data_IF_581035490887
#
_entry.id   IF_581035490887
#
_cell.length_a   1.000
_cell.length_b   1.000
_cell.length_c   1.000
_cell.angle_alpha   90.00
_cell.angle_beta   90.00
_cell.angle_gamma   90.00
#
_symmetry.space_group_name_H-M   'P 1'
#
loop_
_entity.id
_entity.type
_entity.pdbx_description
1 polymer ?
#
# COMPACT_ATOMS: atom_id res chain seq x y z
N UNK A 1 2.71 2.78 30.04
CA UNK A 1 3.31 1.35 29.99
C UNK A 1 2.72 0.32 31.18
N UNK A 2 1.62 -0.15 29.85
CA UNK A 2 1.34 -1.30 29.91
C UNK A 2 2.49 -2.27 29.78
N UNK A 3 2.49 -3.64 30.60
CA UNK A 3 3.77 -4.92 29.95
C UNK A 3 3.29 -5.50 29.43
N UNK A 4 3.03 -5.53 28.41
CA UNK A 4 3.13 -6.60 27.19
C UNK A 4 3.27 -7.40 27.40
N UNK A 5 3.85 -8.29 28.04
CA UNK A 5 4.23 -10.23 27.90
C UNK A 5 4.09 -10.51 26.55
N UNK A 6 5.35 -10.92 25.86
CA UNK A 6 5.57 -11.16 24.57
C UNK A 6 6.74 -12.19 24.37
N UNK A 7 7.14 -13.02 23.68
CA UNK A 7 8.24 -13.63 23.47
C UNK A 7 8.90 -13.98 22.47
N UNK A 8 9.70 -13.83 22.17
CA UNK A 8 10.61 -14.12 20.66
C UNK A 8 11.29 -15.23 20.61
N UNK A 9 10.69 -15.98 19.56
CA UNK A 9 11.25 -17.16 19.70
C UNK A 9 11.54 -17.42 18.39
N UNK A 10 13.00 -17.72 18.12
CA UNK A 10 13.82 -17.95 16.68
C UNK A 10 14.34 -19.41 16.66
N UNK A 11 14.68 -19.77 15.91
CA UNK A 11 15.23 -21.26 15.43
C UNK A 11 16.92 -20.77 15.55
N UNK A 12 17.65 -21.97 16.16
CA UNK A 12 18.77 -21.92 16.99
C UNK A 12 19.68 -21.76 15.13
N UNK A 13 20.96 -20.55 15.98
CA UNK A 13 21.39 -20.34 14.81
C UNK A 13 22.51 -21.26 13.97
N UNK A 14 22.86 -21.69 13.04
CA UNK A 14 22.76 -23.07 12.06
C UNK A 14 22.05 -23.99 11.77
N UNK A 15 20.68 -23.91 12.17
CA UNK A 15 19.69 -24.97 11.38
C UNK A 15 19.44 -24.67 9.73
N UNK A 16 20.37 -25.36 9.01
CA UNK A 16 20.04 -24.99 7.44
C UNK A 16 19.16 -25.90 7.55
N UNK A 17 18.09 -25.75 7.20
CA UNK A 17 16.92 -26.51 6.44
C UNK A 17 17.12 -26.60 5.04
N UNK A 18 17.36 -28.04 4.30
CA UNK A 18 17.36 -28.12 3.19
C UNK A 18 16.09 -28.27 2.70
N UNK A 19 14.99 -27.07 2.03
CA UNK A 19 13.79 -27.66 1.83
C UNK A 19 14.14 -28.59 0.03
N UNK A 20 13.32 -29.12 0.31
CA UNK A 20 13.52 -30.48 -0.87
C UNK A 20 12.22 -29.58 -1.99
N UNK A 21 12.86 -29.03 -2.88
CA UNK A 21 11.62 -27.95 -3.86
C UNK A 21 11.25 -29.45 -4.84
N UNK A 22 10.86 -30.57 -4.45
CA UNK A 22 10.12 -31.53 -4.96
C UNK A 22 8.50 -31.47 -5.14
N UNK A 23 7.67 -30.15 -3.86
CA UNK A 23 6.94 -30.10 -3.99
C UNK A 23 6.25 -29.24 -5.20
N UNK A 24 5.15 -30.13 -5.55
CA UNK A 24 4.43 -29.81 -6.58
C UNK A 24 4.22 -28.08 -6.77
N UNK A 25 3.46 -27.50 -5.50
CA UNK A 25 3.53 -25.91 -5.33
C UNK A 25 4.72 -25.10 -5.47
N UNK A 26 5.61 -25.60 -5.08
CA UNK A 26 7.40 -24.77 -5.13
C UNK A 26 7.56 -24.61 -6.48
N UNK A 27 7.50 -26.00 -7.53
CA UNK A 27 7.64 -25.68 -8.94
C UNK A 27 7.03 -25.05 -9.62
N UNK A 28 5.69 -24.69 -9.70
CA UNK A 28 4.61 -23.88 -10.31
C UNK A 28 4.61 -22.56 -9.76
N UNK A 29 5.18 -21.96 -8.42
CA UNK A 29 5.00 -20.88 -7.88
C UNK A 29 6.54 -20.53 -7.89
N UNK A 30 7.85 -21.02 -7.81
CA UNK A 30 9.10 -20.64 -7.91
C UNK A 30 9.13 -19.53 -9.29
N UNK A 31 9.03 -20.01 -10.33
CA UNK A 31 9.50 -19.04 -11.57
C UNK A 31 8.91 -17.61 -11.71
N UNK A 32 7.24 -17.20 -10.64
CA UNK A 32 6.34 -16.00 -10.65
C UNK A 32 6.28 -15.47 -9.34
N UNK A 33 7.10 -16.18 -8.26
CA UNK A 33 6.81 -15.53 -6.73
C UNK A 33 8.28 -15.38 -6.18
N UNK A 34 8.12 -14.82 -5.31
CA UNK A 34 9.69 -14.98 -4.41
C UNK A 34 8.88 -16.09 -3.00
N UNK A 35 9.83 -16.53 -2.29
CA UNK A 35 9.58 -17.40 -1.28
C UNK A 35 10.31 -16.94 -0.16
N UNK A 36 9.82 -16.51 1.05
CA UNK A 36 10.13 -16.21 2.61
C UNK A 36 10.03 -17.57 3.48
N UNK A 37 11.02 -17.57 4.48
CA UNK A 37 10.80 -17.98 5.72
C UNK A 37 10.75 -17.16 6.88
N UNK A 38 9.99 -17.82 7.53
CA UNK A 38 9.38 -16.78 8.83
C UNK A 38 10.29 -17.31 9.94
N UNK A 39 11.21 -16.85 10.13
CA UNK A 39 12.79 -17.22 11.04
C UNK A 39 12.65 -16.86 12.38
N UNK A 40 11.69 -15.75 13.27
CA UNK A 40 11.57 -15.15 13.97
C UNK A 40 9.84 -14.96 14.40
N UNK A 41 9.14 -14.78 15.43
CA UNK A 41 7.89 -14.49 15.51
C UNK A 41 7.76 -14.04 16.89
N UNK A 42 7.33 -12.86 17.37
CA UNK A 42 6.81 -12.65 18.12
C UNK A 42 5.04 -12.61 19.21
N UNK A 43 5.22 -13.42 19.65
CA UNK A 43 4.16 -14.06 19.91
C UNK A 43 3.89 -13.70 21.48
N UNK A 44 2.31 -12.94 21.55
CA UNK A 44 1.35 -12.54 23.00
C UNK A 44 1.21 -14.05 23.85
N UNK A 45 1.77 -13.57 24.89
CA UNK A 45 1.62 -14.76 26.15
C UNK A 45 0.50 -14.80 26.99
N UNK A 46 -0.35 -13.55 26.59
CA UNK A 46 -1.62 -13.74 27.52
C UNK A 46 -2.48 -12.90 26.80
N UNK A 47 -3.93 -13.49 26.71
CA UNK A 47 -4.69 -12.90 26.12
C UNK A 47 -4.97 -11.29 26.05
N UNK A 48 -5.11 -10.39 25.19
CA UNK A 48 -5.59 -8.91 24.88
C UNK A 48 -6.83 -8.99 24.63
N UNK A 49 -7.55 -8.36 25.44
CA UNK A 49 -8.84 -7.47 24.75
C UNK A 49 -8.64 -6.34 24.57
N UNK A 50 -9.03 -5.75 23.35
CA UNK A 50 -8.98 -4.14 22.84
C UNK A 50 -10.55 -3.98 23.23
N UNK A 51 -10.47 -2.97 23.50
CA UNK A 51 -12.05 -2.17 23.39
C UNK A 51 -12.18 -0.76 23.33
N UNK A 52 -13.01 -0.57 22.18
CA UNK A 52 -13.04 0.47 21.54
C UNK A 52 -13.85 1.63 22.92
N UNK A 53 -13.41 2.68 23.00
CA UNK A 53 -14.21 3.50 23.84
C UNK A 53 -14.02 4.95 22.61
N UNK A 54 -15.26 4.84 22.32
CA UNK A 54 -16.08 6.15 21.59
C UNK A 54 -16.41 6.82 22.60
N UNK A 55 -15.71 8.60 23.11
CA UNK A 55 -16.35 9.31 23.76
C UNK A 55 -16.75 10.47 22.36
N UNK A 56 -18.49 10.62 22.45
CA UNK A 56 -18.87 11.01 21.58
C UNK A 56 -18.32 12.77 20.87
N UNK A 57 -18.39 12.53 19.08
CA UNK A 57 -18.09 14.09 19.07
C UNK A 57 -16.66 14.86 19.06
N UNK A 58 -16.02 14.53 18.62
CA UNK A 58 -14.66 14.82 18.89
C UNK A 58 -13.50 13.64 18.38
N UNK A 59 -12.68 14.38 17.70
CA UNK A 59 -11.50 13.62 17.65
C UNK A 59 -11.09 12.67 19.08
N UNK A 60 -11.57 11.24 19.00
CA UNK A 60 -10.95 11.04 19.74
C UNK A 60 -9.89 9.87 19.65
N UNK A 61 -9.24 9.85 20.45
CA UNK A 61 -7.85 9.27 20.70
C UNK A 61 -8.01 8.05 21.62
N UNK A 62 -7.86 6.83 20.99
CA UNK A 62 -7.93 5.74 21.53
C UNK A 62 -6.38 5.11 21.59
N UNK A 63 -5.75 5.23 23.48
CA UNK A 63 -4.63 5.14 23.71
C UNK A 63 -4.80 3.83 24.03
N UNK A 64 -4.76 2.38 23.62
CA UNK A 64 -3.85 1.60 24.26
C UNK A 64 -2.68 1.89 23.89
N UNK A 65 -2.47 1.89 25.40
CA UNK A 65 -1.40 2.11 26.02
C UNK A 65 -0.09 1.45 25.48
N UNK A 66 0.24 1.91 24.22
CA UNK A 66 1.76 1.30 23.90
C UNK A 66 2.01 0.38 22.62
N UNK A 67 1.52 -0.24 22.39
CA UNK A 67 1.60 -1.17 21.18
C UNK A 67 0.88 -1.40 19.73
N UNK A 68 -0.27 -0.93 19.95
CA UNK A 68 -1.64 -1.42 18.77
C UNK A 68 -2.25 0.05 18.37
N UNK A 69 -2.37 0.39 17.58
CA UNK A 69 -3.41 1.50 16.92
C UNK A 69 -4.66 0.39 15.75
N UNK A 70 -5.35 0.36 16.13
CA UNK A 70 -6.59 -0.48 15.84
C UNK A 70 -7.32 0.06 15.01
N UNK A 71 -6.98 1.04 13.79
CA UNK A 71 -8.09 1.60 12.92
C UNK A 71 -9.71 0.59 12.76
N UNK A 72 -10.36 1.37 13.08
CA UNK A 72 -11.39 0.53 12.29
C UNK A 72 -12.68 1.39 12.63
N UNK A 73 -13.35 1.96 11.37
CA UNK A 73 -13.93 3.18 11.05
C UNK A 73 -15.22 2.62 10.61
N UNK A 74 -16.17 2.01 10.61
CA UNK A 74 -17.73 1.47 10.36
C UNK A 74 -18.52 2.60 11.18
N UNK A 75 -18.91 3.01 10.61
CA UNK A 75 -20.29 4.42 11.33
C UNK A 75 -21.79 3.59 11.67
N UNK A 76 -21.73 1.95 11.59
CA UNK A 76 -22.34 1.49 12.15
C UNK A 76 -21.70 0.74 13.85
N UNK A 77 -22.26 1.63 14.70
CA UNK A 77 -21.77 1.22 16.23
C UNK A 77 -21.93 -0.10 16.80
N UNK A 78 -21.45 -0.95 16.73
CA UNK A 78 -21.69 -1.94 17.80
C UNK A 78 -20.47 -2.03 18.64
N UNK A 79 -19.96 -1.62 20.08
CA UNK A 79 -19.09 -1.95 21.21
C UNK A 79 -18.43 -2.92 19.99
N UNK A 80 -17.00 -2.38 19.65
CA UNK A 80 -16.41 -3.98 18.90
C UNK A 80 -15.18 -3.71 20.35
N UNK A 81 -15.36 -5.15 20.89
CA UNK A 81 -14.40 -5.69 21.17
C UNK A 81 -13.41 -6.45 20.35
N UNK A 82 -12.48 -6.51 20.72
CA UNK A 82 -11.44 -7.36 19.69
C UNK A 82 -10.44 -8.59 21.02
N UNK A 83 -10.74 -9.58 21.01
CA UNK A 83 -10.43 -10.51 22.13
C UNK A 83 -9.02 -10.87 21.16
N UNK A 84 -7.84 -10.31 21.53
CA UNK A 84 -6.47 -11.31 20.97
C UNK A 84 -6.07 -12.23 21.81
N UNK A 85 -6.76 -13.67 21.16
CA UNK A 85 -5.99 -15.06 22.37
C UNK A 85 -4.47 -14.81 22.64
N UNK A 86 -4.21 -15.39 23.74
CA UNK A 86 -2.91 -16.27 23.75
C UNK A 86 -2.24 -17.20 23.05
N UNK A 87 -1.19 -16.61 22.34
CA UNK A 87 -0.45 -17.06 20.98
C UNK A 87 -0.83 -16.89 20.03
N UNK A 88 -1.56 -15.58 19.98
CA UNK A 88 -1.31 -14.75 18.58
C UNK A 88 0.13 -14.09 18.10
N UNK A 89 0.73 -14.64 16.59
CA UNK A 89 1.51 -13.68 16.71
C UNK A 89 1.24 -12.48 16.07
N UNK A 90 2.04 -11.25 16.32
CA UNK A 90 2.08 -9.88 16.24
C UNK A 90 3.04 -9.36 15.62
N UNK A 91 4.03 -9.71 14.90
CA UNK A 91 5.18 -9.49 14.16
C UNK A 91 6.11 -10.99 13.78
N UNK A 92 6.72 -10.81 13.06
CA UNK A 92 7.55 -11.69 12.44
C UNK A 92 8.87 -11.18 11.62
N UNK A 93 9.85 -12.17 11.63
CA UNK A 93 10.92 -12.10 10.72
C UNK A 93 10.69 -12.89 9.41
N UNK A 94 11.26 -12.78 8.77
CA UNK A 94 11.12 -13.35 7.24
C UNK A 94 12.51 -13.30 6.92
N UNK A 95 13.45 -14.77 6.22
CA UNK A 95 14.18 -15.13 5.02
C UNK A 95 13.71 -15.10 4.09
N UNK A 96 14.52 -13.83 2.59
CA UNK A 96 14.13 -14.69 1.67
C UNK A 96 14.55 -15.76 0.85
N UNK A 97 13.99 -17.10 0.26
CA UNK A 97 14.60 -17.88 -0.44
C UNK A 97 15.31 -18.04 -1.36
N UNK A 98 16.66 -18.01 -1.91
CA UNK A 98 17.24 -17.78 -3.03
C UNK A 98 17.39 -19.34 -3.47
N UNK A 99 16.80 -19.48 -4.75
CA UNK A 99 17.19 -20.72 -5.75
C UNK A 99 18.41 -20.93 -6.22
N UNK A 100 19.03 -21.57 -6.12
CA UNK A 100 20.43 -21.53 -7.09
C UNK A 100 20.25 -22.30 -7.91
N UNK A 101 20.48 -22.28 -8.99
CA UNK A 101 20.27 -22.70 -10.88
C UNK A 101 21.75 -23.94 -11.19
N UNK A 102 22.83 -24.17 -9.85
CA UNK A 102 23.79 -25.02 -10.23
C UNK A 102 24.04 -25.67 -9.12
N UNK A 103 22.73 -26.93 -9.47
CA UNK A 103 23.89 -28.12 -9.29
C UNK A 103 22.18 -29.13 -9.27
N UNK A 104 22.38 -30.67 -10.06
CA UNK A 104 20.42 -30.87 -10.26
C UNK A 104 20.66 -31.77 -8.93
N UNK A 105 19.49 -30.72 -7.80
CA UNK A 105 19.17 -30.60 -6.58
C UNK A 105 18.89 -29.52 -6.44
N UNK A 106 17.88 -28.74 -6.48
CA UNK A 106 18.06 -27.57 -5.46
C UNK A 106 17.88 -27.45 -4.43
N UNK A 107 18.33 -27.16 -3.91
CA UNK A 107 18.22 -27.07 -2.28
C UNK A 107 18.27 -25.40 -1.92
N UNK A 108 17.25 -24.61 -1.33
CA UNK A 108 16.91 -23.57 -0.96
C UNK A 108 17.78 -23.39 0.13
N UNK A 109 18.89 -22.20 0.30
CA UNK A 109 19.64 -22.22 1.41
C UNK A 109 19.02 -20.48 1.67
N UNK A 110 19.42 -20.44 3.00
CA UNK A 110 19.52 -19.20 3.60
C UNK A 110 20.25 -18.46 3.64
N UNK A 111 20.27 -17.35 3.45
CA UNK A 111 21.56 -16.08 3.73
C UNK A 111 21.06 -15.49 5.16
N UNK A 112 21.66 -15.33 6.30
CA UNK A 112 21.80 -14.00 7.23
C UNK A 112 22.13 -13.10 6.28
N UNK A 113 21.19 -12.40 5.67
CA UNK A 113 20.99 -10.87 5.65
C UNK A 113 20.72 -10.10 6.88
N UNK A 114 21.61 -9.20 7.71
CA UNK A 114 20.99 -8.90 8.71
C UNK A 114 19.62 -8.17 8.95
N UNK A 115 19.15 -7.72 8.13
CA UNK A 115 18.35 -6.50 7.23
C UNK A 115 17.30 -6.96 6.78
N UNK A 116 16.10 -8.23 7.03
CA UNK A 116 14.56 -8.20 6.49
C UNK A 116 13.90 -7.34 7.13
N UNK A 117 14.03 -6.08 6.47
CA UNK A 117 12.60 -4.33 6.80
C UNK A 117 12.35 -4.35 5.52
N UNK A 118 11.14 -4.41 4.64
CA UNK A 118 10.77 -3.76 4.07
C UNK A 118 10.97 -3.91 2.56
N UNK A 119 11.56 -5.05 1.59
CA UNK A 119 12.67 -4.93 0.48
C UNK A 119 11.86 -4.35 -0.64
N UNK A 120 11.94 -3.20 -0.74
CA UNK A 120 12.02 -2.22 -1.66
C UNK A 120 12.96 -0.77 -1.42
N UNK A 121 13.72 -0.25 -0.49
CA UNK A 121 14.03 0.70 -0.27
C UNK A 121 15.72 0.16 0.95
N UNK A 122 16.11 -0.86 1.11
CA UNK A 122 17.31 -1.14 1.90
C UNK A 122 18.25 -1.56 1.72
N UNK A 123 18.56 -1.50 -0.40
CA UNK A 123 20.29 -1.21 -0.44
C UNK A 123 20.64 0.00 -0.27
N UNK A 124 21.83 0.32 0.26
CA UNK A 124 22.93 1.43 1.09
C UNK A 124 21.68 2.33 0.91
N UNK A 125 21.15 2.60 2.21
CA UNK A 125 21.20 4.35 2.24
C UNK A 125 22.32 4.81 2.16
N UNK A 126 23.17 5.38 0.94
CA UNK A 126 23.82 6.26 0.83
C UNK A 126 22.73 7.85 1.41
N UNK A 127 23.46 9.09 1.06
CA UNK A 127 22.33 10.20 1.07
C UNK A 127 20.80 10.28 1.42
N UNK A 128 19.80 11.12 2.37
CA UNK A 128 18.80 11.24 2.08
C UNK A 128 18.09 11.46 0.54
N UNK A 129 19.01 12.60 0.03
CA UNK A 129 18.69 12.86 -1.41
C UNK A 129 18.46 11.50 -2.24
N UNK A 130 19.67 10.63 -2.02
CA UNK A 130 19.81 9.38 -2.83
C UNK A 130 18.34 8.38 -2.63
N UNK A 131 17.74 8.71 -1.72
CA UNK A 131 16.52 7.57 -0.92
C UNK A 131 15.20 8.27 -1.64
N UNK A 132 15.61 10.03 -1.54
CA UNK A 132 14.30 9.78 -2.26
C UNK A 132 13.88 9.91 -3.75
N UNK A 133 15.28 10.07 -4.83
CA UNK A 133 15.18 9.73 -6.00
C UNK A 133 14.84 8.22 -6.22
N UNK A 134 15.34 7.10 -5.35
CA UNK A 134 15.22 6.06 -5.57
C UNK A 134 13.54 5.59 -5.86
N UNK A 135 12.47 6.06 -4.56
CA UNK A 135 11.10 6.28 -4.52
C UNK A 135 10.25 6.47 -5.66
N UNK A 136 11.28 7.57 -6.29
CA UNK A 136 10.70 8.56 -7.32
C UNK A 136 10.51 7.75 -8.62
N UNK A 137 11.88 7.21 -8.44
CA UNK A 137 12.57 6.64 -9.73
C UNK A 137 11.54 4.69 -9.72
N UNK A 138 11.38 4.67 -8.75
CA UNK A 138 10.12 2.75 -8.31
C UNK A 138 8.85 3.51 -8.97
N UNK A 139 8.17 4.36 -8.51
CA UNK A 139 7.24 4.97 -8.60
C UNK A 139 6.80 5.09 -10.00
N UNK A 140 7.55 5.72 -10.37
CA UNK A 140 8.06 6.45 -12.22
C UNK A 140 7.95 4.86 -13.26
N UNK A 141 9.34 4.08 -12.69
CA UNK A 141 8.85 2.98 -13.15
C UNK A 141 8.08 1.74 -13.54
N UNK A 142 7.05 1.97 -12.19
CA UNK A 142 6.21 1.59 -12.07
C UNK A 142 4.86 1.64 -13.27
N UNK A 143 4.57 3.12 -13.29
CA UNK A 143 3.79 3.45 -14.17
C UNK A 143 4.11 4.09 -15.65
N UNK A 144 5.87 3.44 -16.11
CA UNK A 144 6.23 3.45 -16.97
C UNK A 144 5.27 3.22 -18.07
N UNK A 145 4.50 2.27 -18.31
CA UNK A 145 4.41 2.03 -19.32
C UNK A 145 2.46 2.90 -19.56
N UNK A 146 2.02 3.45 -18.52
CA UNK A 146 1.23 4.29 -18.89
C UNK A 146 1.48 5.42 -19.14
N UNK A 147 2.64 6.12 -19.27
CA UNK A 147 2.96 7.44 -19.72
C UNK A 147 3.60 6.89 -21.29
N UNK A 148 3.21 6.09 -21.82
CA UNK A 148 3.99 5.74 -22.94
C UNK A 148 2.15 5.49 -24.03
N UNK A 149 1.11 5.55 -23.29
CA UNK A 149 -0.16 5.53 -23.62
C UNK A 149 -0.54 6.81 -24.82
N UNK A 150 -1.54 6.60 -26.00
CA UNK A 150 -2.28 7.94 -26.27
C UNK A 150 -2.95 8.35 -25.12
N UNK A 151 -3.10 9.81 -25.94
CA UNK A 151 -3.81 10.82 -25.04
C UNK A 151 -5.46 10.58 -25.18
N UNK A 152 -6.13 9.34 -26.09
CA UNK A 152 -7.70 8.85 -26.18
C UNK A 152 -7.53 7.76 -25.06
N UNK A 153 -6.49 6.86 -24.51
CA UNK A 153 -6.24 5.95 -24.08
C UNK A 153 -6.28 6.48 -22.72
N UNK A 154 -5.25 7.30 -22.58
CA UNK A 154 -5.31 8.17 -21.45
C UNK A 154 -6.30 8.69 -20.90
N UNK A 155 -7.02 8.83 -21.34
CA UNK A 155 -8.62 9.93 -20.79
C UNK A 155 -9.21 8.40 -20.53
N UNK A 156 -9.43 7.62 -21.26
CA UNK A 156 -10.49 6.43 -21.55
C UNK A 156 -10.40 5.30 -19.78
N UNK A 157 -8.82 5.01 -19.45
CA UNK A 157 -8.26 4.92 -18.58
C UNK A 157 -8.58 5.71 -17.09
N UNK A 158 -8.64 6.82 -17.18
CA UNK A 158 -9.07 8.26 -15.94
C UNK A 158 -10.05 7.82 -16.00
N UNK A 159 -11.34 8.01 -17.01
CA UNK A 159 -12.70 8.04 -16.45
C UNK A 159 -12.74 6.19 -15.75
N UNK A 160 -12.22 5.53 -16.25
CA UNK A 160 -12.38 3.84 -15.56
C UNK A 160 -11.88 3.91 -14.46
N UNK A 161 -10.91 4.69 -13.78
CA UNK A 161 -9.96 4.79 -12.77
C UNK A 161 -10.52 5.40 -11.69
N UNK A 162 -11.87 6.33 -12.54
CA UNK A 162 -12.39 6.65 -11.20
C UNK A 162 -13.47 5.94 -9.90
N UNK A 163 -13.96 4.06 -11.02
CA UNK A 163 -14.55 3.22 -10.21
C UNK A 163 -13.75 2.79 -8.73
N UNK A 164 -12.62 3.01 -9.09
CA UNK A 164 -11.94 2.45 -7.56
C UNK A 164 -11.97 3.40 -6.69
N UNK A 165 -12.11 5.00 -6.67
CA UNK A 165 -12.69 6.22 -5.96
C UNK A 165 -14.08 5.75 -5.40
N UNK A 166 -14.91 5.38 -6.04
CA UNK A 166 -16.29 5.33 -5.88
C UNK A 166 -16.56 4.14 -4.37
N UNK A 167 -15.52 3.01 -4.60
CA UNK A 167 -15.98 1.94 -3.42
C UNK A 167 -14.14 1.24 -3.25
N UNK A 168 -14.16 1.20 -1.98
CA UNK A 168 -13.09 0.49 -1.19
C UNK A 168 -12.64 -1.07 -2.12
N UNK A 169 -14.03 -1.82 -2.30
CA UNK A 169 -13.57 -2.90 -2.55
C UNK A 169 -13.26 -3.52 -3.91
N UNK A 170 -13.11 -2.54 -4.56
CA UNK A 170 -12.95 -2.51 -6.35
C UNK A 170 -11.09 -2.69 -6.14
N UNK A 171 -10.49 -2.08 -5.92
CA UNK A 171 -9.42 -2.01 -5.51
C UNK A 171 -8.82 -3.50 -5.51
N UNK A 172 -9.17 -3.51 -4.36
CA UNK A 172 -8.72 -5.01 -3.74
C UNK A 172 -9.25 -5.73 -4.44
N UNK A 173 -10.63 -6.35 -5.08
CA UNK A 173 -11.26 -6.86 -6.18
C UNK A 173 -10.28 -7.18 -7.38
N UNK A 174 -10.00 -5.90 -8.02
CA UNK A 174 -8.95 -5.56 -9.25
C UNK A 174 -7.74 -6.06 -9.02
N UNK A 175 -7.40 -5.83 -7.85
CA UNK A 175 -5.82 -6.35 -7.62
C UNK A 175 -5.93 -7.41 -7.43
N UNK A 176 -6.27 -8.70 -6.77
CA UNK A 176 -6.50 -10.08 -6.52
C UNK A 176 -6.98 -10.56 -7.70
N UNK A 177 -7.71 -10.53 -8.85
CA UNK A 177 -7.71 -10.64 -10.59
C UNK A 177 -6.22 -10.36 -11.07
N UNK A 178 -6.08 -9.38 -11.12
CA UNK A 178 -4.78 -9.05 -11.54
C UNK A 178 -3.38 -10.12 -11.30
N UNK A 179 -3.30 -10.40 -9.53
CA UNK A 179 -2.87 -11.43 -9.47
C UNK A 179 -2.96 -12.86 -9.72
N UNK A 180 -4.32 -12.93 -9.91
CA UNK A 180 -4.30 -14.31 -10.11
C UNK A 180 -4.58 -14.78 -11.87
N UNK A 181 -4.31 -13.25 -12.55
CA UNK A 181 -4.15 -13.67 -13.87
C UNK A 181 -2.91 -13.68 -14.66
N UNK A 182 -1.33 -12.36 -13.48
CA UNK A 182 -0.19 -12.48 -13.61
C UNK A 182 0.32 -13.86 -13.22
N UNK A 183 -0.69 -15.13 -12.72
CA UNK A 183 0.18 -16.09 -12.09
C UNK A 183 -0.26 -17.25 -13.44
N UNK A 184 -1.36 -16.49 -14.53
CA UNK A 184 -1.89 -17.68 -15.34
C UNK A 184 -2.85 -18.20 -15.21
N UNK A 185 -3.68 -17.88 -14.18
CA UNK A 185 -5.10 -18.90 -13.76
C UNK A 185 -6.15 -18.25 -14.94
N UNK A 186 -6.70 -18.80 -15.56
CA UNK A 186 -8.21 -18.45 -16.24
C UNK A 186 -9.09 -17.82 -14.79
N UNK A 187 -8.98 -16.68 -14.67
CA UNK A 187 -9.79 -16.23 -13.81
C UNK A 187 -11.63 -16.19 -14.40
N UNK A 188 -12.50 -16.61 -13.31
CA UNK A 188 -13.86 -16.62 -13.13
C UNK A 188 -14.47 -15.30 -12.41
N UNK A 189 -15.62 -14.96 -13.67
CA UNK A 189 -15.88 -13.89 -13.44
C UNK A 189 -16.62 -13.66 -11.73
N UNK A 190 -17.22 -14.99 -11.24
CA UNK A 190 -17.41 -15.20 -9.59
C UNK A 190 -16.61 -14.38 -8.63
N UNK A 191 -15.23 -14.14 -8.92
CA UNK A 191 -13.99 -13.14 -8.07
C UNK A 191 -14.68 -11.74 -8.17
N UNK A 192 -15.99 -11.69 -8.91
CA UNK A 192 -16.52 -9.85 -9.01
C UNK A 192 -17.72 -10.42 -7.88
N UNK A 193 -18.57 -11.04 -7.71
CA UNK A 193 -19.37 -11.58 -6.95
C UNK A 193 -19.57 -10.52 -5.94
N UNK A 194 -18.26 -10.01 -5.05
CA UNK A 194 -18.29 -9.32 -3.70
C UNK A 194 -18.72 -7.92 -4.09
N UNK A 195 -18.83 -7.37 -5.05
CA UNK A 195 -18.67 -5.95 -5.91
C UNK A 195 -20.49 -5.55 -5.81
N UNK A 196 -20.60 -4.60 -5.12
CA UNK A 196 -22.19 -4.27 -6.18
C UNK A 196 -22.19 -4.13 -7.20
N UNK A 197 -23.52 -4.31 -7.77
CA UNK A 197 -24.40 -5.19 -8.62
C UNK A 197 -24.46 -3.63 -9.63
N UNK A 198 -24.05 -2.63 -9.13
CA UNK A 198 -24.19 -1.39 -9.88
C UNK A 198 -22.56 -1.24 -10.24
N UNK A 199 -21.37 -1.54 -9.83
CA UNK A 199 -19.99 -1.34 -9.73
C UNK A 199 -19.82 -2.78 -10.98
N UNK A 200 -20.01 -3.80 -10.38
CA UNK A 200 -19.41 -4.69 -10.94
C UNK A 200 -19.82 -4.89 -12.74
N UNK A 201 -20.88 -4.74 -13.42
CA UNK A 201 -20.80 -4.31 -14.83
C UNK A 201 -19.63 -3.26 -15.38
N UNK A 202 -19.25 -2.41 -14.80
CA UNK A 202 -18.29 -1.78 -15.02
C UNK A 202 -17.17 -1.90 -14.51
N UNK A 203 -16.42 -3.04 -13.73
CA UNK A 203 -15.02 -3.52 -13.14
C UNK A 203 -15.06 -4.66 -14.41
N UNK A 204 -16.19 -5.26 -14.44
CA UNK A 204 -16.01 -6.55 -15.81
C UNK A 204 -15.37 -5.38 -17.10
N UNK A 205 -16.63 -4.61 -17.57
CA UNK A 205 -16.01 -4.23 -19.16
C UNK A 205 -14.27 -3.62 -18.34
N UNK A 206 -14.21 -3.16 -17.83
CA UNK A 206 -12.49 -2.45 -18.06
C UNK A 206 -12.02 -3.31 -17.82
N UNK A 207 -12.00 -4.75 -16.95
CA UNK A 207 -11.31 -6.39 -16.97
C UNK A 207 -11.03 -6.67 -18.17
N UNK A 208 -12.42 -6.52 -19.06
CA UNK A 208 -12.57 -6.63 -20.61
C UNK A 208 -11.20 -5.91 -21.42
N UNK A 209 -11.38 -4.94 -21.27
CA UNK A 209 -10.56 -3.87 -22.19
C UNK A 209 -8.88 -4.49 -21.62
N UNK A 210 -8.84 -4.93 -20.77
CA UNK A 210 -7.22 -5.70 -20.05
C UNK A 210 -7.21 -6.71 -21.09
N UNK A 211 -8.15 -7.24 -21.25
CA UNK A 211 -7.51 -8.63 -22.02
C UNK A 211 -7.88 -9.93 -20.79
N UNK A 212 -8.09 -9.77 -19.26
CA UNK A 212 -8.61 -10.22 -18.37
C UNK A 212 -9.67 -11.53 -19.03
N UNK A 213 -11.04 -10.85 -19.30
CA UNK A 213 -12.11 -11.54 -19.96
C UNK A 213 -11.97 -11.57 -21.32
N UNK A 214 -11.93 -12.64 -22.34
CA UNK A 214 -11.66 -13.18 -23.62
C UNK A 214 -12.99 -12.80 -24.45
N UNK A 215 -13.64 -11.94 -23.80
CA UNK A 215 -14.98 -11.85 -24.43
C UNK A 215 -14.85 -10.88 -25.79
N UNK A 216 -14.05 -9.77 -25.45
CA UNK A 216 -14.14 -8.61 -26.50
C UNK A 216 -12.63 -9.13 -27.44
N UNK A 217 -13.14 -9.26 -29.00
CA UNK A 217 -11.65 -9.23 -30.00
C UNK A 217 -10.86 -8.27 -29.54
N UNK A 218 -9.87 -8.59 -28.90
CA UNK A 218 -8.29 -8.49 -28.64
C UNK A 218 -8.32 -7.70 -26.87
N UNK A 219 -7.97 -8.37 -25.82
CA UNK A 219 -7.29 -7.76 -25.00
C UNK A 219 -6.62 -7.11 -25.64
N UNK A 220 -6.43 -5.20 -25.32
CA UNK A 220 -5.75 -4.38 -25.85
C UNK A 220 -4.24 -3.84 -25.68
N UNK A 221 -4.04 -4.39 -24.13
CA UNK A 221 -2.99 -3.77 -22.90
C UNK A 221 -2.56 -4.89 -21.79
N UNK A 222 -1.85 -6.12 -22.00
CA UNK A 222 -1.23 -6.51 -21.20
C UNK A 222 -0.39 -6.22 -20.35
N UNK A 223 0.20 -5.28 -21.02
CA UNK A 223 1.36 -4.30 -20.30
C UNK A 223 1.04 -3.14 -19.15
N UNK A 224 -0.38 -3.64 -19.05
CA UNK A 224 -0.93 -2.51 -18.39
C UNK A 224 -1.56 -3.38 -16.86
N UNK A 225 -1.23 -4.50 -16.65
CA UNK A 225 -1.41 -5.10 -15.60
C UNK A 225 -1.14 -5.12 -14.15
N UNK A 226 0.62 -4.92 -14.29
CA UNK A 226 1.43 -4.47 -12.99
C UNK A 226 1.49 -2.75 -13.10
N UNK A 227 1.06 -2.03 -13.38
CA UNK A 227 0.56 -0.70 -13.44
C UNK A 227 -1.00 -0.57 -12.40
N UNK A 228 -1.64 -1.02 -13.44
CA UNK A 228 -3.06 -0.92 -12.74
C UNK A 228 -2.76 -1.72 -11.07
N UNK A 229 -1.97 -2.90 -10.92
CA UNK A 229 -2.09 -3.53 -9.61
C UNK A 229 -1.54 -2.89 -8.74
N UNK A 230 -0.11 -2.26 -9.38
CA UNK A 230 0.54 -1.30 -8.23
C UNK A 230 -0.07 0.07 -8.07
N UNK A 231 -1.03 0.69 -8.39
CA UNK A 231 -2.18 1.88 -8.31
C UNK A 231 -3.57 1.08 -7.33
N UNK A 232 -3.36 -0.53 -7.58
CA UNK A 232 -4.75 -0.99 -6.72
C UNK A 232 -3.97 -1.53 -5.27
N UNK A 233 -3.12 -1.71 -5.50
CA UNK A 233 -2.28 -1.41 -3.74
C UNK A 233 -1.47 -0.19 -2.98
N UNK A 234 -1.80 1.11 -4.12
CA UNK A 234 -1.50 2.23 -3.41
C UNK A 234 -2.80 2.60 -2.99
N UNK A 235 -3.93 2.19 -3.37
CA UNK A 235 -5.12 3.06 -3.37
C UNK A 235 -5.90 1.83 -1.95
N UNK A 236 -5.24 0.41 -1.47
CA UNK A 236 -5.84 -0.02 -0.91
C UNK A 236 -4.74 0.00 0.82
N UNK A 237 -3.22 0.75 0.23
CA UNK A 237 -2.65 0.97 1.35
C UNK A 237 -3.48 2.78 1.83
N UNK A 238 -4.04 3.47 1.39
CA UNK A 238 -4.96 4.28 1.75
C UNK A 238 -6.40 4.33 2.76
N UNK A 239 -6.81 5.06 3.43
CA UNK A 239 -8.04 5.01 4.56
C UNK A 239 -8.92 5.60 3.07
N UNK A 240 -10.43 4.68 3.45
CA UNK A 240 -11.22 4.73 2.59
C UNK A 240 -12.00 6.11 2.18
N UNK A 241 -11.86 6.70 3.76
CA UNK A 241 -12.02 8.68 3.52
C UNK A 241 -10.57 9.15 2.80
N UNK A 242 -10.12 8.72 2.15
CA UNK A 242 -9.12 9.50 1.06
C UNK A 242 -9.60 9.15 -0.38
N UNK A 243 -10.32 8.71 -0.58
CA UNK A 243 -10.80 8.41 -1.88
C UNK A 243 -11.74 9.49 -2.43
N UNK A 244 -12.63 9.87 -1.85
CA UNK A 244 -13.56 11.22 -2.21
C UNK A 244 -12.46 12.27 -2.60
N UNK A 245 -11.66 12.53 -1.62
CA UNK A 245 -10.37 13.59 -1.80
C UNK A 245 -9.72 13.50 -2.92
N UNK A 246 -9.17 12.15 -3.25
CA UNK A 246 -8.63 12.34 -4.15
C UNK A 246 -9.18 12.40 -5.91
N UNK A 247 -10.72 12.50 -5.70
CA UNK A 247 -11.71 12.17 -6.57
C UNK A 247 -11.85 13.98 -6.60
N UNK A 248 -12.49 14.79 -5.55
CA UNK A 248 -11.84 16.48 -5.79
C UNK A 248 -10.58 16.63 -6.08
N UNK A 249 -9.43 16.32 -5.52
CA UNK A 249 -8.83 16.57 -6.49
C UNK A 249 -8.55 16.26 -8.06
N UNK A 250 -9.21 15.45 -8.74
CA UNK A 250 -9.21 14.62 -10.22
C UNK A 250 -9.96 15.92 -10.83
N UNK A 251 -11.50 16.10 -9.84
CA UNK A 251 -12.44 16.98 -10.87
C UNK A 251 -11.76 18.51 -10.87
N UNK A 252 -10.69 19.18 -9.71
CA UNK A 252 -10.28 20.25 -9.82
C UNK A 252 -9.29 20.67 -10.51
N UNK A 253 -8.62 19.12 -10.91
CA UNK A 253 -7.71 19.40 -11.54
C UNK A 253 -6.47 19.68 -11.27
N UNK A 254 -6.43 19.48 -9.87
CA UNK A 254 -5.19 20.17 -8.75
C UNK A 254 -4.24 19.38 -8.35
N UNK A 255 -3.76 17.82 -8.98
CA UNK A 255 -2.94 17.03 -9.10
C UNK A 255 -1.05 17.44 -9.11
N UNK A 256 -1.50 18.58 -10.17
CA UNK A 256 0.37 18.95 -10.57
C UNK A 256 1.20 19.38 -9.04
N UNK A 257 0.05 20.92 -8.09
CA UNK A 257 0.55 21.54 -6.84
C UNK A 257 0.40 20.26 -5.84
N UNK A 258 -0.31 19.55 -5.70
CA UNK A 258 0.07 18.39 -4.95
C UNK A 258 0.60 17.60 -4.96
N UNK A 259 1.37 17.47 -5.97
CA UNK A 259 2.60 16.49 -5.82
C UNK A 259 3.55 17.34 -5.72
N UNK A 260 3.37 18.68 -6.39
CA UNK A 260 4.82 20.01 -5.83
C UNK A 260 4.96 19.48 -4.31
N UNK A 261 3.42 19.97 -3.82
CA UNK A 261 3.68 20.10 -2.58
C UNK A 261 4.44 18.22 -1.87
N UNK A 262 3.98 17.79 -2.25
CA UNK A 262 3.93 16.05 -1.65
C UNK A 262 5.68 15.77 -1.74
N UNK A 263 6.36 16.60 -2.89
CA UNK A 263 8.04 16.45 -3.27
C UNK A 263 8.23 17.37 -1.40
N UNK A 264 8.11 18.17 -1.35
CA UNK A 264 8.57 18.43 0.01
C UNK A 264 8.51 17.81 0.82
N UNK A 265 6.74 16.78 0.72
CA UNK A 265 6.66 16.05 2.75
C UNK A 265 8.15 14.50 2.21
N UNK A 266 7.73 13.88 0.82
CA UNK A 266 8.70 12.58 0.69
C UNK A 266 10.01 13.47 1.24
N UNK A 267 10.55 14.51 0.86
CA UNK A 267 12.17 14.56 1.29
C UNK A 267 12.04 14.25 3.10
N UNK A 268 10.63 14.70 3.99
CA UNK A 268 10.87 14.61 5.38
C UNK A 268 10.44 13.09 5.74
N UNK A 269 10.15 12.32 4.81
CA UNK A 269 9.47 10.99 5.05
C UNK A 269 10.82 10.20 4.97
N UNK A 270 12.02 10.30 4.35
CA UNK A 270 13.11 9.81 4.28
C UNK A 270 14.48 10.40 5.62
N UNK A 271 14.22 11.62 5.39
CA UNK A 271 15.00 12.11 6.63
C UNK A 271 14.98 12.78 7.51
N UNK A 272 13.63 12.89 8.06
CA UNK A 272 13.61 13.48 9.04
C UNK A 272 13.23 12.19 10.28
N UNK A 273 14.00 13.14 11.37
CA UNK A 273 14.34 12.09 12.45
C UNK A 273 13.18 12.54 13.30
N UNK A 274 11.74 11.44 13.85
CA UNK A 274 11.22 11.45 14.56
C UNK A 274 11.07 12.26 15.39
N UNK A 275 9.93 12.96 15.49
CA UNK A 275 9.93 14.32 16.54
C UNK A 275 10.13 15.99 15.82
N UNK A 276 10.75 15.71 14.79
CA UNK A 276 11.26 17.16 14.71
C UNK A 276 9.95 17.74 13.68
N UNK A 277 10.20 18.95 13.96
CA UNK A 277 8.94 19.54 13.07
C UNK A 277 9.38 20.06 11.38
N UNK A 278 8.45 20.25 10.61
CA UNK A 278 8.68 20.71 9.08
C UNK A 278 7.63 21.52 9.28
N UNK A 279 7.84 22.68 8.10
CA UNK A 279 6.26 23.19 6.69
C UNK A 279 6.53 22.57 5.97
N UNK A 280 5.27 22.69 5.55
CA UNK A 280 4.81 22.63 3.96
C UNK A 280 4.24 23.64 3.58
N UNK A 281 4.21 23.69 2.23
CA UNK A 281 3.91 25.19 1.82
C UNK A 281 2.78 24.73 0.21
N UNK A 282 1.93 25.61 0.89
CA UNK A 282 0.80 25.90 0.17
C UNK A 282 0.75 27.00 -0.83
N UNK A 283 1.84 27.75 -0.88
CA UNK A 283 1.46 29.27 -1.39
C UNK A 283 1.27 29.02 -2.88
N UNK A 284 1.07 28.15 -3.84
CA UNK A 284 0.87 27.78 -5.25
C UNK A 284 -0.69 27.72 -5.11
N UNK A 285 -1.04 26.91 -3.80
CA UNK A 285 -2.89 26.63 -3.75
C UNK A 285 -3.78 28.06 -3.20
N UNK A 286 -4.99 27.80 -4.05
CA UNK A 286 -5.97 28.15 -3.61
C UNK A 286 -6.46 27.71 -2.07
N UNK A 287 -6.96 28.84 -1.02
CA UNK A 287 -7.41 28.25 0.39
C UNK A 287 -8.16 26.78 0.28
N UNK A 288 -9.19 27.10 -0.86
CA UNK A 288 -9.81 25.43 -1.39
C UNK A 288 -9.17 24.58 -1.55
N UNK A 289 -8.23 24.56 -2.34
CA UNK A 289 -6.95 23.04 -2.83
C UNK A 289 -5.92 22.94 -1.87
N UNK A 290 -5.76 24.25 -0.88
CA UNK A 290 -4.81 23.93 -0.13
C UNK A 290 -5.81 23.20 1.38
N UNK A 291 -6.95 23.27 1.51
CA UNK A 291 -7.84 22.45 2.46
C UNK A 291 -7.72 21.85 2.01
N UNK A 292 -7.89 20.91 1.29
CA UNK A 292 -8.22 19.52 0.55
C UNK A 292 -6.29 18.64 0.90
N UNK A 293 -5.57 19.45 0.37
CA UNK A 293 -4.27 18.94 0.88
C UNK A 293 -3.89 18.64 2.23
N UNK A 294 -4.37 19.75 2.78
CA UNK A 294 -4.19 19.78 4.36
C UNK A 294 -4.91 18.13 5.08
N UNK A 295 -6.59 18.37 4.38
CA UNK A 295 -7.17 17.09 5.13
C UNK A 295 -6.67 15.79 4.59
N UNK A 296 -5.96 15.54 3.32
CA UNK A 296 -5.20 14.79 2.86
C UNK A 296 -4.10 14.57 3.77
N UNK A 297 -3.18 15.27 3.93
CA UNK A 297 -2.07 14.89 5.10
C UNK A 297 -2.50 14.45 6.22
N UNK A 298 -3.65 15.12 6.75
CA UNK A 298 -3.88 14.39 8.30
C UNK A 298 -4.60 13.38 7.90
N UNK A 299 -5.26 12.63 6.82
CA UNK A 299 -5.89 11.68 7.13
C UNK A 299 -4.24 10.58 6.95
N UNK A 300 -3.50 11.32 6.14
CA UNK A 300 -1.91 10.50 6.61
C UNK A 300 -1.39 10.24 8.24
N UNK A 301 -2.52 10.76 9.27
CA UNK A 301 -1.62 10.87 10.16
C UNK A 301 -0.45 11.83 10.66
N UNK A 302 -0.42 13.46 9.83
CA UNK A 302 0.11 14.16 9.72
C UNK A 302 -0.59 14.84 11.02
N UNK A 303 0.00 15.60 11.72
CA UNK A 303 -0.43 16.62 13.14
C UNK A 303 -0.11 17.60 12.23
N UNK A 304 -1.01 18.27 12.07
CA UNK A 304 -1.07 19.73 11.09
C UNK A 304 -1.28 20.84 11.99
N UNK A 305 -0.61 21.87 12.09
CA UNK A 305 -1.18 23.28 12.37
C UNK A 305 -1.35 23.90 11.06
N UNK A 306 -2.39 23.90 10.61
CA UNK A 306 -2.78 24.61 9.42
C UNK A 306 -2.62 26.07 9.67
N UNK A 307 -1.85 27.01 8.90
CA UNK A 307 -1.65 28.24 8.59
C UNK A 307 -2.42 28.67 7.63
N UNK A 308 -2.27 29.97 6.90
CA UNK A 308 -2.57 30.76 6.03
C UNK A 308 -2.13 29.80 4.40
N UNK A 309 -0.14 29.62 4.69
CA UNK A 309 0.12 29.28 3.42
C UNK A 309 1.17 28.98 3.64
N UNK A 310 0.67 27.64 4.48
CA UNK A 310 1.75 26.84 5.30
C UNK A 310 1.22 25.82 6.25
N UNK A 311 1.17 24.67 6.62
CA UNK A 311 1.24 24.31 7.59
C UNK A 311 2.40 23.70 8.45
N UNK A 312 2.57 23.52 10.14
CA UNK A 312 3.83 22.94 10.46
C UNK A 312 3.36 21.61 10.79
N UNK A 313 4.36 20.62 10.77
CA UNK A 313 3.91 19.49 11.09
C UNK A 313 4.88 18.25 12.31
N UNK A 314 4.68 18.17 13.41
CA UNK A 314 5.10 17.15 13.99
C UNK A 314 5.49 16.02 13.56
N UNK A 315 6.85 16.14 13.03
CA UNK A 315 6.95 14.34 12.18
C UNK A 315 6.88 13.25 12.97
N UNK A 316 6.36 11.89 12.28
CA UNK A 316 5.97 10.75 12.76
C UNK A 316 6.12 9.49 11.69
N UNK A 317 6.91 8.72 12.71
CA UNK A 317 7.42 7.46 11.56
C UNK A 317 6.04 6.87 11.16
N UNK A 318 4.77 7.15 11.60
CA UNK A 318 3.54 6.08 11.00
C UNK A 318 3.18 6.74 9.40
N UNK A 319 3.10 7.56 9.46
CA UNK A 319 2.64 8.28 8.18
C UNK A 319 3.40 7.82 7.13
N UNK A 320 4.72 7.01 7.26
CA UNK A 320 5.51 6.42 5.72
C UNK A 320 4.58 5.79 5.03
N UNK A 321 3.88 4.71 5.24
CA UNK A 321 3.39 4.12 3.94
C UNK A 321 2.29 5.15 3.46
N UNK A 322 1.60 5.02 4.59
CA UNK A 322 0.03 6.50 3.57
C UNK A 322 0.59 7.25 3.32
N UNK A 323 2.16 7.91 2.86
CA UNK A 323 2.38 9.33 2.28
C UNK A 323 2.97 9.13 1.34
N UNK A 324 3.65 7.77 0.81
CA UNK A 324 4.18 7.14 -0.32
C UNK A 324 3.43 6.41 -1.21
N UNK A 325 2.09 5.75 -0.79
CA UNK A 325 0.67 5.67 -1.64
C UNK A 325 0.16 6.09 -1.79
N UNK A 326 -0.27 7.71 -0.96
CA UNK A 326 -1.01 9.17 -1.56
C UNK A 326 0.02 9.50 -2.74
N UNK A 327 1.31 9.41 -2.72
CA UNK A 327 2.16 10.22 -3.66
C UNK A 327 1.66 9.15 -4.88
N UNK A 328 2.07 8.18 -4.72
CA UNK A 328 1.95 7.28 -5.98
C UNK A 328 0.35 6.86 -6.64
N UNK A 329 -0.29 7.37 -6.06
CA UNK A 329 -1.87 7.61 -6.33
C UNK A 329 -1.96 8.98 -7.20
N UNK A 330 -1.45 9.79 -6.64
CA UNK A 330 -1.35 11.45 -7.32
C UNK A 330 -0.50 11.63 -8.21
N UNK A 331 0.62 10.18 -8.06
CA UNK A 331 0.84 11.06 -9.68
C UNK A 331 0.81 9.78 -11.07
N UNK A 332 -0.23 8.07 -10.35
CA UNK A 332 -0.76 7.36 -11.26
C UNK A 332 -1.95 8.93 -11.91
N UNK A 333 -2.60 9.09 -11.44
CA UNK A 333 -3.89 10.20 -11.94
C UNK A 333 -3.43 11.03 -12.29
N UNK A 334 -2.15 11.78 -11.94
CA UNK A 334 -1.36 12.86 -13.04
C UNK A 334 -0.94 12.33 -14.07
N UNK A 335 -0.42 11.08 -14.73
CA UNK A 335 -0.22 10.26 -15.83
C UNK A 335 -0.96 10.39 -16.70
N UNK A 336 -2.36 9.77 -16.03
CA UNK A 336 -3.57 9.31 -16.86
C UNK A 336 -4.65 10.50 -17.26
N UNK A 337 -4.04 11.67 -16.51
CA UNK A 337 -4.34 13.29 -16.74
C UNK A 337 -3.86 13.89 -18.20
N UNK A 338 -2.52 13.84 -18.13
CA UNK A 338 -1.34 14.59 -18.81
C UNK A 338 -1.12 14.14 -20.66
#
# INVERSE_FOLDING_TARGET
>A
MFNIRGKWYGAPAGCYLAIEISHSIIQQLSPKLDFYIVTEVFEIMESLLVEEIMQGGGKGEVTVRDIFTIQGLNKRIKQKSLLIPQGTIMAYRVEKLQSHEEEPGCSLQSKQDPFLTYDAFQDELGSSLTAIQKVKDVVKEAYEPLMRLSQPLKRHLLKSFRIFLEDSDVASTVQSVLELSMVGDDVDRSVLEPLNEELRPKVEKFLSHLGIFKDTEKGEIQDLWRPIHFFCSSIDDLDYEMLPLLEAIVEKNNMAKQLEMMDSVLKWILSGDEGSVFTISFQSMTDEEAGLAAEMLQMCELDLEVGKVSATCLWNNKAHSELGALYSSLYALQILRG
#
